data_IF_438226179460
#
_entry.id   IF_438226179460
#
_cell.length_a   1.000
_cell.length_b   1.000
_cell.length_c   1.000
_cell.angle_alpha   90.00
_cell.angle_beta   90.00
_cell.angle_gamma   90.00
#
_symmetry.space_group_name_H-M   'P 1'
#
loop_
_entity.id
_entity.type
_entity.pdbx_description
1 polymer ?
#
# COMPACT_ATOMS: atom_id res chain seq x y z
N UNK A 1 15.08 14.57 2.74
CA UNK A 1 13.46 13.99 3.54
C UNK A 1 12.76 13.77 1.87
N UNK A 2 11.76 13.12 2.07
CA UNK A 2 10.64 12.83 1.13
C UNK A 2 9.36 13.59 1.68
N UNK A 3 8.68 14.67 1.31
CA UNK A 3 7.63 15.10 1.54
C UNK A 3 6.81 15.06 0.58
N UNK A 4 5.38 14.26 0.69
CA UNK A 4 4.59 14.25 -0.46
C UNK A 4 3.43 13.97 -0.23
N UNK A 5 1.92 13.98 -0.71
CA UNK A 5 1.21 13.09 -0.43
C UNK A 5 0.90 11.52 -0.64
N UNK A 6 0.21 10.95 0.24
CA UNK A 6 -0.22 9.86 -0.35
C UNK A 6 -0.84 9.53 -1.17
N UNK A 7 -1.69 10.61 -1.76
CA UNK A 7 -2.43 10.78 -2.62
C UNK A 7 -1.67 10.43 -4.29
N UNK A 8 -0.43 11.30 -4.21
CA UNK A 8 0.19 11.09 -5.40
C UNK A 8 0.27 9.91 -5.90
N UNK A 9 0.83 8.89 -5.02
CA UNK A 9 1.11 7.62 -5.04
C UNK A 9 0.31 6.94 -6.18
N UNK A 10 0.28 6.45 -7.17
CA UNK A 10 0.03 5.20 -8.03
C UNK A 10 -1.48 4.54 -7.44
N UNK A 11 -2.74 4.63 -7.38
CA UNK A 11 -3.72 3.27 -6.76
C UNK A 11 -3.35 2.61 -7.49
N UNK A 12 -3.21 1.16 -6.92
CA UNK A 12 -3.24 -0.19 -7.63
C UNK A 12 -4.07 -0.88 -6.94
N UNK A 13 -4.99 -1.48 -7.83
CA UNK A 13 -6.66 -2.44 -7.42
C UNK A 13 -5.51 -3.96 -7.18
N UNK A 14 -6.04 -3.85 -5.76
CA UNK A 14 -5.00 -5.06 -5.09
C UNK A 14 -6.31 -6.67 -5.05
N UNK A 15 -7.76 -6.15 -4.71
CA UNK A 15 -8.49 -6.86 -4.83
C UNK A 15 -10.02 -6.03 -5.13
N UNK A 16 -11.13 -7.09 -5.46
CA UNK A 16 -12.17 -6.13 -5.25
C UNK A 16 -12.72 -5.13 -4.06
N UNK A 17 -12.63 -4.29 -4.46
CA UNK A 17 -13.10 -2.93 -3.12
C UNK A 17 -12.14 -2.77 -2.08
N UNK A 18 -10.71 -2.99 -2.77
CA UNK A 18 -9.50 -2.89 -2.09
C UNK A 18 -8.70 -2.36 -2.54
N UNK A 19 -7.94 -1.05 -3.11
CA UNK A 19 -7.34 -0.61 -3.35
C UNK A 19 -5.32 -0.43 -2.53
N UNK A 20 -4.44 -0.67 -3.02
CA UNK A 20 -3.39 -0.17 -2.45
C UNK A 20 -2.61 1.03 -2.80
N UNK A 21 -1.40 1.86 -1.95
CA UNK A 21 -0.70 2.87 -2.44
C UNK A 21 0.72 2.32 -1.88
N UNK A 22 1.65 2.48 -2.73
CA UNK A 22 3.03 2.41 -2.27
C UNK A 22 3.53 4.06 -2.44
N UNK A 23 3.77 4.15 -0.69
CA UNK A 23 4.28 5.83 -0.98
C UNK A 23 5.76 5.65 -0.53
N UNK A 24 6.23 4.64 0.13
CA UNK A 24 7.70 4.86 0.26
C UNK A 24 8.00 3.28 0.03
N UNK A 25 9.43 2.95 -0.52
CA UNK A 25 9.33 1.73 -1.18
C UNK A 25 11.02 1.75 -1.56
N UNK A 26 11.64 0.81 -1.68
CA UNK A 26 12.94 0.44 -1.89
C UNK A 26 13.61 1.33 -3.24
N UNK A 27 11.94 1.42 -4.01
CA UNK A 27 12.89 2.41 -5.38
C UNK A 27 12.57 3.81 -4.78
N UNK A 28 12.41 4.38 -3.99
CA UNK A 28 12.02 5.53 -3.17
C UNK A 28 13.46 5.77 -1.86
N UNK A 29 14.22 4.82 -1.73
CA UNK A 29 15.69 5.04 -0.85
C UNK A 29 15.18 4.49 0.41
N UNK A 30 13.96 3.64 0.49
CA UNK A 30 13.66 3.03 1.88
C UNK A 30 14.26 1.43 1.68
N UNK A 31 15.16 1.14 1.89
CA UNK A 31 15.79 -0.76 1.32
C UNK A 31 15.39 -1.26 2.43
N UNK A 32 14.75 -1.05 3.79
CA UNK A 32 14.84 -1.92 4.94
C UNK A 32 13.08 -2.29 5.40
N UNK A 33 12.75 -1.07 4.68
CA UNK A 33 10.51 -1.45 4.88
C UNK A 33 10.23 -0.66 3.79
N UNK A 34 8.53 -1.30 3.58
CA UNK A 34 7.82 -0.02 2.63
C UNK A 34 6.64 0.02 3.28
N UNK A 35 6.64 1.52 2.75
CA UNK A 35 5.00 2.07 4.13
C UNK A 35 3.67 2.10 2.24
N UNK A 36 2.88 1.64 3.16
CA UNK A 36 1.80 1.22 1.97
C UNK A 36 0.44 1.81 2.92
N UNK A 37 -0.75 2.62 1.84
CA UNK A 37 -2.05 3.06 2.68
C UNK A 37 -2.63 2.23 1.75
N UNK A 38 -4.00 1.29 2.31
CA UNK A 38 -4.65 0.69 1.89
C UNK A 38 -6.15 1.97 1.74
N UNK A 39 -7.02 1.92 0.94
CA UNK A 39 -8.17 2.25 0.97
C UNK A 39 -8.98 0.95 1.00
N UNK A 40 -10.01 0.31 1.60
CA UNK A 40 -10.51 -0.61 2.15
C UNK A 40 -12.58 -0.25 1.85
N UNK A 41 -13.53 -0.26 0.74
CA UNK A 41 -14.44 0.20 0.96
C UNK A 41 -15.48 -0.67 1.50
N UNK A 42 -16.92 0.13 2.24
CA UNK A 42 -17.29 -0.83 2.70
C UNK A 42 -17.67 -2.32 2.65
N UNK A 43 -17.76 -3.40 3.45
CA UNK A 43 -17.88 -4.99 2.66
C UNK A 43 -16.88 -5.46 2.28
N UNK A 44 -15.92 -4.78 1.68
CA UNK A 44 -14.71 -5.40 1.50
C UNK A 44 -13.68 -5.67 2.63
N UNK A 45 -12.96 -7.01 2.04
CA UNK A 45 -11.73 -7.36 3.12
C UNK A 45 -10.42 -8.00 2.15
N UNK A 46 -9.41 -7.90 3.00
CA UNK A 46 -8.66 -8.95 2.92
C UNK A 46 -8.64 -10.20 3.48
N UNK A 47 -8.99 -11.73 2.50
CA UNK A 47 -8.77 -13.20 3.59
C UNK A 47 -7.72 -13.09 4.18
N UNK A 48 -8.07 -14.35 4.91
CA UNK A 48 -7.13 -14.59 5.79
C UNK A 48 -5.59 -15.29 5.10
N UNK A 49 -4.42 -14.88 5.53
CA UNK A 49 -3.31 -15.08 5.03
C UNK A 49 -2.34 -14.96 6.07
N UNK A 50 -1.09 -15.65 5.34
CA UNK A 50 -0.02 -15.39 6.26
C UNK A 50 1.55 -15.90 5.20
N UNK A 51 2.55 -15.12 6.02
CA UNK A 51 3.43 -14.54 5.02
C UNK A 51 4.61 -15.50 6.22
N UNK A 52 5.72 -15.16 5.41
CA UNK A 52 7.15 -16.32 6.37
C UNK A 52 8.43 -14.77 6.73
N UNK A 53 7.46 -14.06 6.52
CA UNK A 53 8.00 -12.52 6.96
C UNK A 53 7.28 -11.33 8.10
#
# INVERSE_FOLDING_TARGET
MIVSSYLDAKPIKELPGVVKREVICADKGAPNFCMRVFDVEPGAFTPSHEHPW
#
